data_IF_850587971960
#
_entry.id   IF_850587971960
#
_cell.length_a   1.000
_cell.length_b   1.000
_cell.length_c   1.000
_cell.angle_alpha   90.00
_cell.angle_beta   90.00
_cell.angle_gamma   90.00
#
_symmetry.space_group_name_H-M   'P 1'
#
loop_
_entity.id
_entity.type
_entity.pdbx_description
1 polymer ?
#
# COMPACT_ATOMS: atom_id res chain seq x y z
N UNK A 1 -8.43 -27.35 25.77
CA UNK A 1 -8.19 -25.80 25.45
C UNK A 1 -7.30 -26.16 24.19
N UNK A 2 -6.77 -27.15 23.56
CA UNK A 2 -5.58 -27.05 22.69
C UNK A 2 -6.23 -26.27 20.93
N UNK A 3 -7.58 -26.90 20.90
CA UNK A 3 -8.30 -27.02 19.54
C UNK A 3 -8.52 -25.10 19.76
N UNK A 4 -8.54 -24.50 20.11
CA UNK A 4 -8.87 -23.19 19.97
C UNK A 4 -7.68 -22.28 20.18
N UNK A 5 -6.81 -22.87 20.53
CA UNK A 5 -4.78 -22.23 20.13
C UNK A 5 -5.19 -22.87 18.82
N UNK A 6 -5.24 -23.50 18.30
CA UNK A 6 -4.91 -24.19 16.77
C UNK A 6 -5.64 -23.40 15.61
N UNK A 7 -6.83 -23.24 16.21
CA UNK A 7 -7.81 -22.23 15.33
C UNK A 7 -7.62 -20.64 15.27
N UNK A 8 -6.55 -20.11 16.38
CA UNK A 8 -6.26 -19.16 16.99
C UNK A 8 -5.03 -18.43 15.99
N UNK A 9 -4.22 -19.93 15.79
CA UNK A 9 -3.19 -19.65 14.97
C UNK A 9 -3.32 -19.79 13.72
N UNK A 10 -4.23 -20.55 12.92
CA UNK A 10 -4.95 -20.67 11.79
C UNK A 10 -4.69 -19.17 11.34
N UNK A 11 -6.30 -18.98 12.07
CA UNK A 11 -6.63 -17.11 11.50
C UNK A 11 -5.44 -16.13 11.51
N UNK A 12 -4.29 -16.01 12.31
CA UNK A 12 -3.75 -15.51 12.29
C UNK A 12 -2.57 -15.56 11.08
N UNK A 13 -2.29 -16.73 10.73
CA UNK A 13 -1.61 -17.41 9.38
C UNK A 13 -2.15 -16.59 8.15
N UNK A 14 -3.51 -16.87 7.90
CA UNK A 14 -4.12 -16.33 6.94
C UNK A 14 -4.26 -14.86 6.56
N UNK A 15 -4.55 -14.03 7.87
CA UNK A 15 -4.02 -12.79 7.76
C UNK A 15 -3.06 -12.53 7.25
N UNK A 16 -1.82 -12.69 8.07
CA UNK A 16 -0.52 -12.48 7.59
C UNK A 16 -0.31 -12.79 6.06
N UNK A 17 -0.64 -13.88 5.47
CA UNK A 17 -0.15 -14.33 4.04
C UNK A 17 -1.41 -13.24 3.41
N UNK A 18 -2.55 -12.91 3.25
CA UNK A 18 -3.55 -11.87 2.44
C UNK A 18 -2.91 -10.21 3.12
N UNK A 19 -2.44 -9.78 3.79
CA UNK A 19 -1.80 -8.79 4.05
C UNK A 19 -0.37 -8.64 3.33
N UNK A 20 0.73 -9.54 2.73
CA UNK A 20 1.85 -9.13 2.66
C UNK A 20 1.35 -9.02 1.05
N UNK A 21 0.33 -10.08 0.24
CA UNK A 21 -0.14 -10.21 -0.76
C UNK A 21 -0.75 -8.51 -0.86
N UNK A 22 -1.26 -8.31 -0.27
CA UNK A 22 -2.19 -6.84 -0.85
C UNK A 22 -1.36 -5.74 -0.64
N UNK A 23 -0.02 -5.98 0.58
CA UNK A 23 0.67 -5.00 0.37
C UNK A 23 1.93 -4.92 -0.88
N UNK A 24 2.60 -6.00 -1.30
CA UNK A 24 3.10 -6.68 -2.78
C UNK A 24 2.19 -6.17 -3.85
N UNK A 25 0.88 -6.08 -3.81
CA UNK A 25 0.19 -5.86 -5.08
C UNK A 25 -0.06 -4.14 -5.11
N UNK A 26 -0.18 -3.79 -4.13
CA UNK A 26 0.14 -2.00 -3.71
C UNK A 26 1.15 -1.90 -4.02
N UNK A 27 2.75 -1.73 -3.36
CA UNK A 27 3.91 -1.48 -4.19
C UNK A 27 4.57 -1.81 -5.32
N UNK A 28 3.72 -3.28 -5.81
CA UNK A 28 3.84 -3.52 -7.28
C UNK A 28 3.31 -2.57 -9.00
N UNK A 29 2.11 -1.92 -7.84
CA UNK A 29 1.57 -0.63 -9.05
C UNK A 29 2.55 0.04 -9.14
N UNK A 30 2.99 0.64 -10.11
CA UNK A 30 3.52 1.82 -10.68
C UNK A 30 2.89 2.72 -9.80
N UNK A 31 3.78 4.13 -9.81
CA UNK A 31 2.84 5.35 -9.68
C UNK A 31 2.23 5.38 -11.36
N UNK A 32 1.19 5.79 -11.63
CA UNK A 32 0.59 6.22 -12.35
C UNK A 32 1.41 7.83 -13.02
N UNK A 33 2.08 7.72 -14.18
CA UNK A 33 2.71 8.49 -14.56
C UNK A 33 2.50 10.26 -14.40
N UNK A 34 2.83 10.44 -13.16
CA UNK A 34 2.40 11.72 -12.41
C UNK A 34 3.11 12.60 -13.93
N UNK A 35 2.56 13.18 -14.77
CA UNK A 35 2.95 13.87 -15.44
C UNK A 35 3.69 15.18 -14.40
N UNK A 36 4.61 15.11 -13.97
CA UNK A 36 5.65 16.33 -13.45
C UNK A 36 4.94 17.45 -13.70
N UNK A 37 4.45 18.21 -12.41
CA UNK A 37 4.09 19.38 -12.63
C UNK A 37 5.17 20.24 -13.41
N UNK A 38 4.48 21.16 -14.38
CA UNK A 38 5.54 21.59 -15.21
C UNK A 38 6.29 22.58 -14.67
N UNK A 39 7.10 23.28 -14.88
CA UNK A 39 7.79 24.23 -14.07
C UNK A 39 7.04 25.49 -14.30
N UNK A 40 6.14 25.91 -15.16
CA UNK A 40 5.26 26.69 -15.52
C UNK A 40 3.84 27.34 -14.39
N UNK A 41 3.66 25.54 -14.45
CA UNK A 41 2.44 25.30 -12.87
C UNK A 41 2.84 25.97 -11.87
N UNK A 42 4.47 25.59 -11.70
CA UNK A 42 5.38 26.18 -9.88
C UNK A 42 5.11 26.90 -9.91
N UNK A 43 5.42 28.03 -11.20
CA UNK A 43 5.70 29.44 -10.96
C UNK A 43 5.07 30.46 -10.85
N UNK A 44 3.29 30.12 -10.97
CA UNK A 44 2.36 31.01 -10.92
C UNK A 44 1.70 31.37 -9.87
N UNK A 45 2.85 31.22 -8.58
CA UNK A 45 2.77 31.41 -7.37
C UNK A 45 3.93 31.85 -6.46
N UNK A 46 4.63 32.05 -7.36
CA UNK A 46 5.81 33.36 -6.61
C UNK A 46 6.02 34.18 -7.12
N UNK A 47 5.35 35.24 -7.72
CA UNK A 47 5.23 36.50 -8.14
C UNK A 47 3.83 37.12 -7.53
N UNK A 48 4.07 37.29 -6.08
CA UNK A 48 3.40 37.96 -5.50
C UNK A 48 4.25 39.19 -4.74
#
# INVERSE_FOLDING_TARGET
>A
NGLKLHQGRFRLDIQKHFFIERVVKHWNRPPRKVESPSLYMFRSHVDI
#
